data_IF_115508327386
#
_entry.id   IF_115508327386
#
_cell.length_a   1.000
_cell.length_b   1.000
_cell.length_c   1.000
_cell.angle_alpha   90.00
_cell.angle_beta   90.00
_cell.angle_gamma   90.00
#
_symmetry.space_group_name_H-M   'P 1'
#
loop_
_entity.id
_entity.type
_entity.pdbx_description
1 polymer ?
#
# COMPACT_ATOMS: atom_id res chain seq x y z
N UNK A 1 -13.26 11.93 -20.72
CA UNK A 1 -13.52 10.83 -20.12
C UNK A 1 -12.37 11.03 -18.59
N UNK A 2 -12.77 10.60 -17.82
CA UNK A 2 -11.70 10.74 -16.81
C UNK A 2 -10.40 9.27 -17.14
N UNK A 3 -9.31 10.07 -16.92
CA UNK A 3 -8.10 8.85 -16.69
C UNK A 3 -7.71 8.82 -15.28
N UNK A 4 -7.12 7.44 -14.75
CA UNK A 4 -6.55 7.30 -13.44
C UNK A 4 -5.57 6.49 -13.86
N UNK A 5 -3.89 7.41 -13.30
CA UNK A 5 -2.79 6.80 -13.84
C UNK A 5 -1.76 6.59 -12.46
N UNK A 6 -1.40 5.50 -12.78
CA UNK A 6 -0.79 4.54 -11.66
C UNK A 6 -0.68 3.44 -12.14
N UNK A 7 -0.32 2.45 -11.18
CA UNK A 7 0.21 1.42 -11.00
C UNK A 7 -1.16 0.64 -10.99
N UNK A 8 -1.52 -0.70 -11.45
CA UNK A 8 -3.01 -1.54 -11.98
C UNK A 8 -2.83 -2.72 -12.49
N UNK A 9 -3.84 -3.39 -11.69
CA UNK A 9 -3.64 -4.91 -11.62
C UNK A 9 -3.67 -5.47 -13.40
N UNK A 10 -2.74 -6.32 -13.24
CA UNK A 10 -2.36 -7.59 -12.76
C UNK A 10 -0.78 -7.36 -11.67
N UNK A 11 -0.62 -5.96 -12.02
CA UNK A 11 0.57 -5.45 -10.95
C UNK A 11 -0.08 -5.59 -9.18
N UNK A 12 1.08 -6.45 -8.68
CA UNK A 12 0.73 -7.01 -7.08
C UNK A 12 1.33 -5.61 -6.06
N UNK A 13 0.60 -4.74 -6.06
CA UNK A 13 1.05 -3.85 -5.29
C UNK A 13 -0.03 -2.80 -4.42
N UNK A 14 -0.33 -2.46 -3.39
CA UNK A 14 -0.91 -1.37 -2.95
C UNK A 14 -1.95 -0.87 -3.69
N UNK A 15 -1.02 -0.30 -4.30
CA UNK A 15 -1.89 1.16 -5.27
C UNK A 15 -2.49 0.91 -6.31
N UNK A 16 -2.06 -0.26 -6.73
CA UNK A 16 -2.34 -0.86 -7.76
C UNK A 16 -4.14 -1.53 -7.63
N UNK A 17 -4.30 -2.13 -6.53
CA UNK A 17 -5.33 -2.38 -5.60
C UNK A 17 -6.37 -1.21 -5.50
N UNK A 18 -6.03 -0.17 -4.77
CA UNK A 18 -6.35 1.05 -4.66
C UNK A 18 -6.90 1.83 -6.10
N UNK A 19 -6.04 1.81 -7.09
CA UNK A 19 -6.13 2.17 -8.28
C UNK A 19 -7.88 1.73 -9.06
N UNK A 20 -7.64 0.31 -8.88
CA UNK A 20 -8.62 -0.56 -9.36
C UNK A 20 -10.23 0.09 -8.94
N UNK A 21 -10.25 -0.15 -7.42
CA UNK A 21 -11.11 -0.07 -6.44
C UNK A 21 -11.79 1.60 -6.48
N UNK A 22 -10.77 2.47 -6.77
CA UNK A 22 -11.20 3.72 -7.22
C UNK A 22 -11.85 3.71 -8.12
N UNK A 23 -11.75 3.21 -9.23
CA UNK A 23 -12.00 3.21 -10.54
C UNK A 23 -13.51 2.23 -10.60
N UNK A 24 -13.30 1.65 -9.53
CA UNK A 24 -14.82 0.85 -9.25
C UNK A 24 -15.82 1.56 -8.58
N UNK A 25 -15.63 2.22 -7.44
CA UNK A 25 -16.46 2.85 -7.08
C UNK A 25 -16.58 4.37 -7.76
N UNK A 26 -15.94 4.91 -8.88
CA UNK A 26 -16.33 6.22 -9.62
C UNK A 26 -17.16 5.62 -10.70
N UNK A 27 -17.33 4.23 -11.20
CA UNK A 27 -18.18 3.66 -12.11
C UNK A 27 -19.31 3.51 -11.43
N UNK A 28 -19.34 2.94 -10.07
CA UNK A 28 -20.89 2.85 -9.38
C UNK A 28 -21.19 3.65 -8.97
N UNK A 29 -20.94 5.58 -9.19
CA UNK A 29 -21.17 6.96 -8.84
C UNK A 29 -21.74 7.41 -10.43
N UNK A 30 -21.33 6.64 -11.50
CA UNK A 30 -21.65 6.88 -12.87
C UNK A 30 -20.49 7.82 -13.37
N UNK A 31 -19.38 8.04 -12.83
CA UNK A 31 -18.04 8.49 -13.42
C UNK A 31 -17.40 7.73 -14.60
N UNK A 32 -17.24 7.26 -16.19
CA UNK A 32 -16.97 6.64 -16.75
C UNK A 32 -15.16 6.99 -16.54
N UNK A 33 -14.18 6.39 -16.01
CA UNK A 33 -12.71 6.25 -16.40
C UNK A 33 -12.04 4.86 -17.14
N UNK A 34 -11.23 5.81 -17.99
CA UNK A 34 -10.06 4.82 -18.18
C UNK A 34 -8.93 4.58 -17.25
N UNK A 35 -7.44 3.46 -17.57
CA UNK A 35 -6.98 3.79 -17.24
C UNK A 35 -5.21 3.86 -18.01
N UNK A 36 -3.90 4.72 -17.51
CA UNK A 36 -3.05 4.99 -17.98
C UNK A 36 -2.02 4.06 -16.90
N UNK A 37 -1.61 3.14 -17.24
CA UNK A 37 -0.47 2.25 -16.67
C UNK A 37 0.87 2.35 -16.57
N UNK A 38 1.79 2.95 -15.08
CA UNK A 38 3.12 2.76 -15.30
C UNK A 38 3.36 1.61 -14.16
N UNK A 39 4.33 0.71 -15.17
CA UNK A 39 4.84 -0.46 -14.85
C UNK A 39 6.42 -0.66 -15.01
N UNK A 40 6.83 -1.97 -14.39
CA UNK A 40 8.14 -1.83 -14.09
C UNK A 40 8.59 -2.44 -15.72
N UNK A 41 10.00 -2.55 -16.37
CA UNK A 41 9.97 -2.70 -17.84
C UNK A 41 9.65 -4.23 -17.66
N UNK A 42 9.81 -5.30 -16.97
CA UNK A 42 9.00 -6.66 -16.84
C UNK A 42 7.58 -6.65 -16.65
N UNK A 43 7.25 -5.64 -16.34
CA UNK A 43 5.55 -6.02 -16.29
C UNK A 43 4.63 -5.32 -16.96
N UNK A 44 5.24 -4.50 -18.34
CA UNK A 44 4.73 -3.94 -19.43
C UNK A 44 3.92 -5.02 -20.64
N UNK A 45 4.24 -6.29 -20.29
CA UNK A 45 3.56 -7.28 -21.28
C UNK A 45 2.90 -7.98 -20.32
N UNK A 46 2.36 -7.56 -19.32
CA UNK A 46 1.55 -7.97 -18.73
C UNK A 46 -0.12 -8.05 -19.29
N UNK A 47 -1.04 -9.25 -19.18
CA UNK A 47 -2.40 -8.92 -19.81
C UNK A 47 -3.50 -8.14 -18.56
N UNK A 48 -2.74 -6.91 -19.33
CA UNK A 48 -3.65 -5.72 -18.34
C UNK A 48 -5.39 -5.77 -19.00
N UNK A 49 -6.48 -5.62 -18.33
CA UNK A 49 -7.47 -5.47 -18.84
C UNK A 49 -8.25 -4.69 -19.68
N UNK A 50 -9.33 -4.38 -20.37
CA UNK A 50 -9.86 -3.50 -21.24
C UNK A 50 -9.46 -2.04 -20.90
N UNK A 51 -9.96 -1.59 -19.95
CA UNK A 51 -9.79 -0.44 -19.93
C UNK A 51 -8.44 0.35 -19.23
N UNK A 52 -7.55 -0.69 -19.56
CA UNK A 52 -6.26 -0.14 -19.79
C UNK A 52 -6.02 0.41 -21.23
N UNK A 53 -6.21 1.58 -21.09
CA UNK A 53 -5.73 2.31 -22.83
C UNK A 53 -4.40 2.87 -22.96
N UNK A 54 -3.23 2.62 -21.80
CA UNK A 54 -1.58 2.81 -22.32
C UNK A 54 -1.15 2.20 -21.11
N UNK A 55 0.13 1.45 -21.33
CA UNK A 55 1.31 1.37 -20.60
C UNK A 55 2.18 1.82 -21.07
N UNK A 56 2.88 2.37 -19.75
CA UNK A 56 4.59 3.03 -20.18
C UNK A 56 5.29 2.43 -18.96
N UNK A 57 6.08 1.85 -19.79
CA UNK A 57 7.39 1.61 -18.72
C UNK A 57 8.14 2.87 -17.87
N UNK A 58 8.61 2.29 -16.59
CA UNK A 58 8.48 3.18 -15.45
C UNK A 58 9.73 3.77 -15.99
N UNK A 59 10.77 3.67 -16.72
CA UNK A 59 11.91 4.53 -17.20
C UNK A 59 12.13 4.94 -18.40
N UNK A 60 10.87 5.29 -19.35
CA UNK A 60 10.95 5.70 -20.51
C UNK A 60 10.26 7.07 -20.35
N UNK A 61 10.96 8.02 -20.31
CA UNK A 61 10.79 8.97 -20.32
C UNK A 61 9.78 9.86 -21.12
N UNK A 62 10.09 9.44 -22.25
CA UNK A 62 9.16 10.00 -23.34
C UNK A 62 7.80 9.61 -23.55
N UNK A 63 7.92 8.10 -23.14
CA UNK A 63 6.49 7.57 -22.81
C UNK A 63 5.45 8.27 -21.66
N UNK A 64 6.14 9.13 -20.64
CA UNK A 64 5.33 9.80 -20.47
C UNK A 64 5.13 11.12 -20.85
N UNK A 65 5.43 12.14 -21.46
CA UNK A 65 5.55 12.88 -22.65
C UNK A 65 4.53 12.42 -23.71
N UNK A 66 4.63 11.45 -24.49
CA UNK A 66 3.52 10.60 -25.14
C UNK A 66 2.32 10.80 -24.67
N UNK A 67 2.15 9.87 -23.58
CA UNK A 67 0.94 9.92 -22.78
C UNK A 67 0.73 11.73 -22.35
N UNK A 68 1.13 11.86 -21.47
CA UNK A 68 0.48 14.06 -21.77
C UNK A 68 0.41 14.26 -22.68
N UNK A 69 0.56 14.02 -23.60
CA UNK A 69 -0.25 14.45 -24.86
C UNK A 69 -1.32 13.99 -25.39
N UNK A 70 -1.39 12.82 -25.11
CA UNK A 70 -2.97 12.10 -25.31
C UNK A 70 -3.96 11.95 -24.32
N UNK A 71 -3.39 12.88 -23.26
CA UNK A 71 -4.76 13.18 -21.80
C UNK A 71 -5.19 14.25 -22.37
N UNK A 72 -6.51 14.42 -22.85
CA UNK A 72 -7.36 15.47 -22.67
C UNK A 72 -8.45 15.82 -21.59
N UNK A 73 -8.35 14.87 -20.96
CA UNK A 73 -9.75 14.94 -19.79
C UNK A 73 -9.15 15.42 -18.64
N UNK A 74 -10.08 14.98 -17.47
CA UNK A 74 -9.38 15.23 -16.00
C UNK A 74 -8.43 13.88 -15.97
N UNK A 75 -7.39 13.70 -14.95
CA UNK A 75 -6.79 13.27 -14.63
C UNK A 75 -6.95 12.92 -13.25
N UNK A 76 -6.89 11.86 -12.85
CA UNK A 76 -6.00 11.33 -11.08
C UNK A 76 -4.76 10.55 -11.18
N UNK A 77 -4.62 11.32 -10.73
CA UNK A 77 -2.29 10.88 -10.67
C UNK A 77 -2.34 9.95 -9.01
N UNK A 78 -2.06 8.71 -9.08
CA UNK A 78 -1.42 7.91 -7.89
C UNK A 78 0.28 8.15 -7.54
N UNK A 79 0.50 9.23 -6.68
CA UNK A 79 2.00 9.49 -6.14
C UNK A 79 2.62 8.49 -5.09
N UNK A 80 3.50 7.91 -5.26
CA UNK A 80 4.21 7.28 -4.42
C UNK A 80 5.86 7.34 -4.78
N UNK A 81 6.72 8.02 -4.47
CA UNK A 81 8.28 8.09 -5.02
C UNK A 81 9.08 7.24 -5.72
N UNK A 82 8.60 5.59 -5.23
CA UNK A 82 8.65 4.64 -6.08
C UNK A 82 8.10 4.51 -6.98
N UNK A 83 6.98 5.49 -7.55
CA UNK A 83 6.05 5.04 -8.10
C UNK A 83 6.79 5.19 -10.02
N UNK A 84 7.14 6.57 -10.22
CA UNK A 84 7.48 7.19 -11.43
C UNK A 84 8.96 6.70 -11.62
N UNK A 85 9.52 6.58 -12.62
CA UNK A 85 10.82 6.66 -13.17
C UNK A 85 11.61 8.01 -12.75
N UNK A 86 12.62 8.17 -12.75
CA UNK A 86 13.89 9.26 -12.22
C UNK A 86 14.44 9.23 -10.91
N UNK A 87 14.63 10.46 -10.67
CA UNK A 87 14.66 10.98 -8.98
C UNK A 87 13.80 10.70 -8.83
N UNK A 88 13.64 9.64 -7.12
CA UNK A 88 12.36 9.75 -6.49
C UNK A 88 10.95 10.03 -7.35
N UNK A 89 11.14 9.61 -8.48
CA UNK A 89 9.82 9.44 -9.28
C UNK A 89 9.37 10.64 -10.35
N UNK A 90 10.46 11.86 -10.44
CA UNK A 90 10.32 13.38 -10.79
C UNK A 90 9.65 13.19 -12.37
N UNK A 91 9.53 12.27 -13.23
CA UNK A 91 9.19 12.30 -14.33
C UNK A 91 7.32 12.08 -14.18
N UNK A 92 6.96 11.96 -13.47
CA UNK A 92 5.56 12.68 -12.68
C UNK A 92 5.30 13.87 -13.06
N UNK A 93 6.02 14.62 -13.28
CA UNK A 93 5.80 16.31 -13.62
C UNK A 93 5.71 15.98 -15.22
N UNK A 94 6.61 15.46 -16.07
CA UNK A 94 5.92 14.96 -17.78
C UNK A 94 4.56 14.93 -17.86
N UNK A 95 4.24 13.98 -16.96
CA UNK A 95 2.52 13.54 -17.00
C UNK A 95 1.45 14.88 -15.96
N UNK A 96 2.07 15.91 -15.26
CA UNK A 96 1.68 16.99 -14.79
C UNK A 96 1.60 18.07 -16.24
N UNK A 97 1.80 17.90 -17.16
CA UNK A 97 2.32 19.05 -18.44
C UNK A 97 0.29 17.86 -19.42
N UNK A 98 0.15 17.24 -18.65
CA UNK A 98 -1.48 17.28 -19.57
C UNK A 98 -2.40 17.68 -19.56
N UNK A 99 -3.34 18.67 -20.90
CA UNK A 99 -4.32 19.39 -21.06
C UNK A 99 -5.53 18.89 -19.84
N UNK A 100 -6.22 19.88 -19.01
CA UNK A 100 -6.79 19.33 -18.39
C UNK A 100 -6.73 19.23 -16.77
N UNK A 101 -7.92 19.30 -15.92
CA UNK A 101 -7.43 19.42 -14.62
C UNK A 101 -7.09 18.12 -13.47
N UNK A 102 -6.06 18.35 -13.34
CA UNK A 102 -5.26 17.04 -12.58
C UNK A 102 -5.23 17.43 -11.29
N UNK A 103 -5.75 15.83 -10.73
CA UNK A 103 -6.20 15.52 -8.74
C UNK A 103 -4.54 14.74 -8.75
N UNK A 104 -3.96 14.87 -7.50
CA UNK A 104 -2.90 13.94 -7.33
C UNK A 104 -3.19 13.55 -5.95
N UNK A 105 -3.28 12.05 -5.76
CA UNK A 105 -3.61 11.02 -4.94
C UNK A 105 -1.92 11.34 -4.09
N UNK A 106 -2.09 12.00 -2.86
CA UNK A 106 -0.94 11.50 -2.17
C UNK A 106 -0.44 10.28 -1.01
N UNK A 107 0.00 9.45 -1.07
CA UNK A 107 -0.21 8.06 -0.63
C UNK A 107 1.40 8.22 0.20
N UNK A 108 2.14 8.79 0.65
CA UNK A 108 3.38 9.09 1.35
C UNK A 108 3.18 10.25 1.63
N UNK A 109 3.51 11.22 2.65
CA UNK A 109 4.35 12.40 2.91
C UNK A 109 5.62 12.17 4.15
N UNK A 110 6.23 12.43 3.72
CA UNK A 110 7.41 12.64 4.61
C UNK A 110 8.13 13.99 5.13
N UNK A 111 8.33 13.98 6.57
CA UNK A 111 8.56 14.56 7.65
C UNK A 111 9.78 14.36 8.03
N UNK A 112 10.29 13.39 7.92
CA UNK A 112 12.09 12.81 8.04
C UNK A 112 12.63 12.08 6.90
N UNK A 113 13.75 11.63 6.94
CA UNK A 113 14.45 11.03 5.85
C UNK A 113 13.66 9.74 6.03
N UNK A 114 13.83 8.84 5.21
CA UNK A 114 13.53 7.64 5.14
C UNK A 114 14.76 6.91 5.64
N UNK A 115 14.75 5.73 6.29
CA UNK A 115 15.89 4.80 6.84
C UNK A 115 16.69 4.81 5.51
N UNK A 116 18.03 4.96 5.54
CA UNK A 116 19.08 4.97 5.22
C UNK A 116 19.53 6.26 4.04
N UNK A 117 18.19 7.35 3.81
CA UNK A 117 18.39 7.94 3.11
C UNK A 117 18.96 9.50 4.27
N UNK A 118 19.53 10.94 3.24
CA UNK A 118 19.36 11.92 3.78
C UNK A 118 18.87 13.04 4.13
N UNK A 119 18.57 14.04 4.68
CA UNK A 119 18.13 15.30 4.24
C UNK A 119 17.98 16.04 2.89
N UNK A 120 19.24 15.54 2.16
CA UNK A 120 19.07 16.32 0.70
C UNK A 120 18.41 15.53 -0.18
N UNK A 121 17.73 14.21 0.06
CA UNK A 121 16.83 13.62 -0.38
C UNK A 121 15.89 13.82 -0.21
N UNK A 122 15.47 14.09 1.69
CA UNK A 122 13.82 14.60 1.91
C UNK A 122 13.28 15.85 1.15
N UNK A 123 14.96 16.95 1.04
CA UNK A 123 14.67 18.26 0.57
C UNK A 123 14.11 18.06 -1.16
N UNK A 124 14.74 17.17 -1.73
CA UNK A 124 14.37 17.26 -3.33
C UNK A 124 12.90 16.37 -2.82
N UNK A 125 12.50 15.34 -2.51
CA UNK A 125 10.96 14.44 -2.72
C UNK A 125 9.76 16.24 -1.98
N UNK A 126 10.39 17.07 -1.19
CA UNK A 126 9.40 17.98 -0.55
C UNK A 126 9.81 18.86 -1.81
N UNK A 127 10.78 19.32 -2.48
CA UNK A 127 10.61 20.22 -3.68
C UNK A 127 10.11 19.49 -4.98
N UNK A 128 9.58 18.17 -4.89
CA UNK A 128 9.00 17.76 -6.00
C UNK A 128 7.75 17.60 -5.70
N UNK A 129 7.07 17.83 -4.91
CA UNK A 129 5.41 18.09 -4.33
C UNK A 129 5.25 19.26 -4.43
N UNK A 130 6.65 20.24 -4.01
CA UNK A 130 5.93 21.63 -4.65
C UNK A 130 5.87 22.11 -6.02
N UNK A 131 6.71 20.95 -6.81
CA UNK A 131 6.33 21.63 -8.12
C UNK A 131 5.27 20.39 -8.90
N UNK A 132 4.89 19.61 -8.16
CA UNK A 132 3.69 19.20 -8.76
C UNK A 132 2.47 20.14 -8.46
N UNK A 133 2.38 20.52 -7.28
CA UNK A 133 1.29 22.05 -6.70
C UNK A 133 1.22 22.69 -7.84
N UNK A 134 2.60 23.04 -8.67
CA UNK A 134 2.56 24.37 -9.41
C UNK A 134 1.40 23.46 -10.98
N UNK A 135 1.42 22.98 -11.27
CA UNK A 135 1.01 21.83 -11.84
C UNK A 135 -0.42 21.42 -12.23
N UNK A 136 -0.70 21.20 -10.84
CA UNK A 136 -2.10 20.41 -10.17
C UNK A 136 -3.20 21.43 -9.77
N UNK A 137 -4.51 21.05 -10.24
CA UNK A 137 -5.28 21.75 -9.48
C UNK A 137 -5.77 21.52 -7.98
N UNK A 138 -5.27 20.36 -7.52
CA UNK A 138 -5.88 20.01 -6.34
C UNK A 138 -5.13 18.29 -6.16
N UNK A 139 -4.29 18.28 -4.34
CA UNK A 139 -3.97 17.25 -4.14
C UNK A 139 -5.37 16.63 -2.92
N UNK A 140 -5.15 15.30 -2.91
CA UNK A 140 -5.56 14.44 -1.81
C UNK A 140 -4.58 13.88 -0.84
N UNK A 141 -4.62 14.55 0.33
CA UNK A 141 -4.08 13.14 1.56
C UNK A 141 -4.73 12.38 1.52
N UNK A 142 -4.51 11.34 1.89
CA UNK A 142 -4.85 10.39 2.96
C UNK A 142 -4.97 10.14 4.61
N UNK A 143 -3.84 10.90 4.66
CA UNK A 143 -3.63 11.26 6.10
C UNK A 143 -4.13 12.15 7.11
N UNK A 144 -5.08 12.45 7.71
CA UNK A 144 -5.09 13.83 8.45
C UNK A 144 -4.70 15.44 8.61
N UNK A 145 -3.23 15.03 8.91
CA UNK A 145 -2.35 15.89 9.10
C UNK A 145 -1.97 16.48 7.71
N UNK A 146 -1.98 15.50 6.86
CA UNK A 146 -1.32 15.87 4.97
C UNK A 146 -1.43 17.07 4.63
N UNK A 147 -3.05 18.27 5.12
CA UNK A 147 -2.84 19.64 4.64
C UNK A 147 -1.78 20.61 5.43
N UNK A 148 -2.07 20.03 6.93
CA UNK A 148 -0.93 20.25 7.08
C UNK A 148 0.61 20.54 6.99
N UNK A 149 0.91 19.45 6.79
CA UNK A 149 2.75 19.38 6.33
C UNK A 149 2.15 19.80 5.27
N UNK A 150 1.30 19.85 3.92
CA UNK A 150 1.79 20.50 2.73
C UNK A 150 1.69 22.26 2.84
N UNK A 151 0.80 22.73 3.35
CA UNK A 151 0.94 23.97 3.52
C UNK A 151 2.32 24.29 4.61
N UNK A 152 2.79 23.67 5.06
CA UNK A 152 4.34 23.92 5.87
C UNK A 152 5.45 23.94 4.77
N UNK A 153 5.12 23.12 4.08
CA UNK A 153 5.92 23.11 2.41
C UNK A 153 5.49 24.56 1.74
N UNK A 154 4.81 25.08 1.86
CA UNK A 154 4.34 26.27 0.80
C UNK A 154 3.48 25.79 -0.09
N UNK A 155 2.95 24.74 -0.12
CA UNK A 155 1.72 24.42 -1.27
C UNK A 155 0.19 25.22 -1.00
N UNK A 156 0.24 25.81 -2.33
CA UNK A 156 -1.45 26.70 -1.80
C UNK A 156 -2.58 26.45 -2.54
N UNK A 157 -2.60 25.20 -3.33
CA UNK A 157 -3.60 24.78 -4.33
C UNK A 157 -4.49 24.22 -2.81
N UNK A 158 -5.64 23.63 -3.36
CA UNK A 158 -6.90 23.45 -2.53
C UNK A 158 -5.91 21.47 -2.24
N UNK A 159 -6.01 21.36 -1.03
CA UNK A 159 -6.08 19.63 -0.44
C UNK A 159 -7.15 19.43 0.04
N UNK A 160 -7.77 18.08 -0.19
CA UNK A 160 -8.28 17.28 0.05
C UNK A 160 -8.01 16.33 1.14
N UNK A 161 -8.18 16.21 2.76
CA UNK A 161 -8.20 14.72 3.49
C UNK A 161 -9.57 13.74 2.68
N UNK A 162 -8.76 12.92 2.33
CA UNK A 162 -10.06 11.79 1.99
C UNK A 162 -9.72 10.47 2.17
N UNK A 163 -9.87 9.69 3.49
CA UNK A 163 -9.22 8.72 4.39
C UNK A 163 -9.07 7.37 2.88
N UNK A 164 -8.41 6.67 3.32
CA UNK A 164 -8.66 5.38 2.11
C UNK A 164 -10.00 4.71 2.38
N UNK A 165 -10.42 4.18 1.47
CA UNK A 165 -11.74 3.49 1.40
C UNK A 165 -11.00 2.19 1.94
N UNK A 166 -12.32 1.60 2.51
CA UNK A 166 -12.39 0.34 2.98
C UNK A 166 -13.57 -0.86 2.15
N UNK A 167 -13.19 -2.18 2.15
CA UNK A 167 -14.07 -3.16 1.17
C UNK A 167 -15.66 -2.80 2.09
N UNK A 168 -16.94 -2.46 1.96
CA UNK A 168 -18.00 -3.35 2.06
C UNK A 168 -18.28 -4.26 2.11
N UNK A 169 -17.91 -5.32 2.82
CA UNK A 169 -18.29 -6.72 2.48
C UNK A 169 -18.85 -7.63 3.41
N UNK A 170 -19.11 -8.57 2.72
CA UNK A 170 -20.22 -9.61 3.66
C UNK A 170 -19.54 -10.21 4.90
N UNK A 171 -20.14 -9.52 5.95
CA UNK A 171 -19.45 -10.16 7.35
C UNK A 171 -20.02 -11.34 7.77
N UNK A 172 -19.68 -12.77 7.47
CA UNK A 172 -20.26 -13.92 8.36
C UNK A 172 -20.01 -14.29 9.66
N UNK A 173 -20.69 -14.39 10.74
CA UNK A 173 -20.18 -14.70 11.90
C UNK A 173 -18.77 -14.81 11.66
N UNK A 174 -18.15 -14.34 13.05
CA UNK A 174 -16.88 -14.58 13.49
C UNK A 174 -16.37 -15.72 13.45
N UNK A 175 -16.69 -16.42 14.63
CA UNK A 175 -17.11 -18.09 14.99
C UNK A 175 -17.30 -18.98 13.99
N UNK A 176 -18.13 -18.66 13.00
CA UNK A 176 -17.97 -19.39 11.65
C UNK A 176 -16.72 -19.81 11.10
N UNK A 177 -16.12 -18.46 10.72
CA UNK A 177 -14.73 -17.84 10.24
C UNK A 177 -13.48 -19.02 11.46
N UNK A 178 -13.80 -18.57 11.94
CA UNK A 178 -12.74 -19.46 13.65
C UNK A 178 -12.53 -21.23 13.23
N UNK A 179 -13.96 -21.76 13.17
CA UNK A 179 -14.19 -22.59 13.37
C UNK A 179 -13.79 -23.57 11.71
N UNK A 180 -14.28 -22.44 10.61
CA UNK A 180 -13.20 -23.14 9.52
C UNK A 180 -11.83 -23.02 9.14
N UNK A 181 -11.20 -22.13 10.11
CA UNK A 181 -9.80 -21.79 10.41
C UNK A 181 -9.46 -23.21 11.23
N UNK A 182 -10.15 -23.88 12.17
CA UNK A 182 -9.77 -24.78 13.00
C UNK A 182 -9.80 -24.37 14.63
N UNK A 183 -10.35 -22.67 14.39
CA UNK A 183 -9.63 -21.84 15.74
C UNK A 183 -11.04 -21.90 16.63
N UNK A 184 -12.11 -22.43 16.61
CA UNK A 184 -12.94 -22.26 17.47
C UNK A 184 -12.58 -21.98 18.69
N UNK A 185 -13.50 -21.25 19.77
CA UNK A 185 -13.27 -20.60 20.66
C UNK A 185 -11.65 -20.21 20.89
N UNK A 186 -10.51 -19.76 20.43
CA UNK A 186 -9.58 -19.01 19.99
C UNK A 186 -9.78 -17.64 20.42
N UNK A 187 -9.15 -16.68 21.27
CA UNK A 187 -9.02 -15.50 20.90
C UNK A 187 -7.68 -14.75 19.96
N UNK A 188 -8.16 -14.79 18.59
CA UNK A 188 -7.31 -14.78 17.25
C UNK A 188 -7.00 -13.74 17.15
N UNK A 189 -5.25 -13.46 17.24
CA UNK A 189 -4.88 -12.03 16.70
C UNK A 189 -4.21 -11.95 15.88
N UNK A 190 -4.12 -11.09 14.69
CA UNK A 190 -4.04 -11.32 13.41
C UNK A 190 -3.19 -10.23 12.48
N UNK A 191 -1.94 -10.40 12.20
CA UNK A 191 -0.80 -9.70 11.22
C UNK A 191 -1.07 -9.97 9.82
N UNK A 192 -0.86 -9.23 9.29
CA UNK A 192 -0.79 -9.19 7.41
C UNK A 192 -0.11 -8.14 6.84
N UNK A 193 1.09 -8.50 5.78
CA UNK A 193 1.57 -7.63 5.27
C UNK A 193 2.52 -8.50 4.72
N UNK A 194 3.89 -7.56 4.13
CA UNK A 194 4.99 -7.89 3.41
C UNK A 194 5.53 -8.28 5.08
N UNK A 195 5.91 -9.30 5.12
CA UNK A 195 6.97 -9.49 6.67
C UNK A 195 8.60 -9.77 6.71
N UNK A 196 8.95 -8.97 7.22
CA UNK A 196 10.48 -8.41 7.88
C UNK A 196 10.17 -7.75 9.01
N UNK A 197 11.69 -7.06 9.37
CA UNK A 197 12.02 -6.89 11.17
C UNK A 197 11.48 -5.50 11.33
N UNK A 198 10.39 -4.71 10.32
CA UNK A 198 9.92 -3.47 10.96
C UNK A 198 8.56 -3.74 10.76
N UNK A 199 8.17 -4.94 10.94
CA UNK A 199 6.47 -5.51 10.96
C UNK A 199 6.56 -5.47 12.56
N UNK A 200 7.22 -5.84 13.62
CA UNK A 200 7.67 -5.90 15.00
C UNK A 200 7.06 -7.18 15.30
N UNK A 201 7.45 -8.19 14.67
CA UNK A 201 7.17 -9.30 15.00
C UNK A 201 7.72 -10.05 16.13
N UNK A 202 8.87 -9.99 16.44
CA UNK A 202 9.76 -10.31 17.41
C UNK A 202 8.93 -9.54 18.67
N UNK A 203 8.45 -8.06 18.51
CA UNK A 203 8.10 -7.19 19.83
C UNK A 203 6.70 -8.07 20.32
N UNK A 204 5.81 -8.94 19.07
CA UNK A 204 4.82 -9.15 19.22
C UNK A 204 4.66 -10.28 20.29
N UNK A 205 6.04 -11.59 19.49
CA UNK A 205 6.30 -12.63 19.92
C UNK A 205 6.35 -12.30 21.82
N UNK A 206 7.33 -11.81 22.24
CA UNK A 206 7.46 -11.27 23.53
C UNK A 206 6.94 -10.93 24.40
N UNK A 207 5.04 -9.85 23.57
CA UNK A 207 3.96 -9.70 24.24
C UNK A 207 2.95 -11.36 24.51
N UNK A 208 3.14 -11.66 23.14
CA UNK A 208 2.60 -13.07 23.24
C UNK A 208 3.04 -13.94 24.29
N UNK A 209 4.25 -14.10 24.20
CA UNK A 209 4.46 -14.91 26.01
C UNK A 209 4.24 -14.14 27.26
N UNK A 210 4.14 -13.38 27.09
CA UNK A 210 3.17 -12.48 28.50
C UNK A 210 1.78 -12.58 28.56
N UNK A 211 1.04 -12.64 27.55
CA UNK A 211 -0.33 -12.80 27.70
C UNK A 211 -0.66 -14.58 27.68
N UNK A 212 0.02 -15.14 26.93
CA UNK A 212 -0.45 -16.67 26.79
C UNK A 212 -0.95 -17.26 28.42
N UNK A 213 -0.01 -17.32 29.57
CA UNK A 213 -0.31 -17.40 30.82
C UNK A 213 -1.43 -17.53 31.29
N UNK A 214 -2.00 -16.01 31.18
CA UNK A 214 -3.18 -15.31 31.71
C UNK A 214 -4.33 -15.72 30.76
N UNK A 215 -4.44 -16.26 29.40
CA UNK A 215 -4.97 -16.14 28.44
C UNK A 215 -5.02 -17.39 27.52
N UNK A 216 -4.92 -18.64 27.76
CA UNK A 216 -4.15 -20.15 27.41
C UNK A 216 -5.08 -19.82 25.68
N UNK A 217 -5.85 -19.64 25.60
CA UNK A 217 -7.07 -19.78 24.44
C UNK A 217 -6.49 -18.59 23.23
N UNK A 218 -5.23 -17.73 23.70
CA UNK A 218 -4.77 -16.88 22.33
C UNK A 218 -4.05 -17.22 21.60
N UNK A 219 -4.55 -16.68 20.11
CA UNK A 219 -3.88 -17.44 18.90
C UNK A 219 -3.16 -16.18 18.26
N UNK A 220 -2.13 -16.35 17.49
CA UNK A 220 -1.31 -14.89 17.19
C UNK A 220 -1.11 -15.43 15.91
N UNK A 221 -2.15 -15.16 14.43
CA UNK A 221 -1.87 -15.68 13.07
C UNK A 221 -0.93 -14.33 12.60
N UNK A 222 0.28 -14.76 12.00
CA UNK A 222 0.68 -14.15 11.06
C UNK A 222 0.80 -14.13 9.46
N UNK A 223 0.73 -13.61 7.95
CA UNK A 223 -0.04 -13.95 7.57
C UNK A 223 1.13 -12.78 6.33
N UNK A 224 1.20 -13.26 5.14
CA UNK A 224 1.83 -12.63 4.19
C UNK A 224 3.04 -13.08 3.40
N UNK A 225 3.57 -12.20 2.85
CA UNK A 225 5.09 -13.15 2.09
C UNK A 225 6.08 -11.94 2.51
N UNK A 226 7.58 -12.82 2.80
CA UNK A 226 8.34 -11.95 2.58
C UNK A 226 8.94 -10.12 1.76
N UNK A 227 8.95 -10.14 2.61
CA UNK A 227 9.56 -8.05 2.06
C UNK A 227 10.40 -8.77 0.51
N UNK A 228 10.21 -8.24 -0.50
CA UNK A 228 10.67 -9.16 -2.08
C UNK A 228 12.76 -8.38 -1.55
N UNK A 229 12.60 -7.11 -1.13
CA UNK A 229 14.17 -6.78 -1.11
C UNK A 229 15.15 -7.91 0.02
N UNK A 230 14.46 -8.52 1.35
CA UNK A 230 14.58 -9.56 2.29
C UNK A 230 14.69 -10.61 1.54
N UNK A 231 13.45 -11.50 0.69
CA UNK A 231 13.95 -12.55 0.13
C UNK A 231 15.13 -12.70 -1.20
N UNK A 232 15.19 -11.43 -1.29
CA UNK A 232 16.67 -11.33 -2.67
C UNK A 232 17.87 -11.76 -1.76
N UNK A 233 17.99 -11.04 -0.22
CA UNK A 233 19.06 -11.04 0.01
C UNK A 233 19.57 -11.90 1.45
N UNK A 234 18.36 -12.69 2.16
CA UNK A 234 18.55 -13.16 3.36
C UNK A 234 17.57 -14.86 2.71
N UNK A 235 16.85 -14.85 1.85
CA UNK A 235 15.94 -15.69 1.41
C UNK A 235 14.82 -15.97 2.69
N UNK A 236 14.82 -16.99 3.26
CA UNK A 236 13.81 -17.79 4.45
C UNK A 236 14.29 -17.64 5.78
N UNK A 237 15.52 -17.18 6.04
CA UNK A 237 16.70 -17.34 7.39
C UNK A 237 15.54 -15.88 8.41
N UNK A 238 15.10 -15.27 7.26
CA UNK A 238 14.11 -14.18 8.71
C UNK A 238 12.83 -14.72 9.40
N UNK A 239 11.99 -15.90 8.33
CA UNK A 239 11.36 -16.40 8.92
C UNK A 239 11.31 -17.64 9.79
N UNK A 240 12.66 -17.96 9.92
CA UNK A 240 13.26 -19.51 10.35
C UNK A 240 13.62 -18.58 11.74
N UNK A 241 14.22 -17.34 12.02
CA UNK A 241 14.62 -16.48 13.33
C UNK A 241 13.19 -16.35 14.00
N UNK A 242 11.92 -15.81 13.39
CA UNK A 242 10.83 -15.77 13.93
C UNK A 242 10.12 -17.05 14.65
N UNK A 243 10.39 -18.14 13.68
CA UNK A 243 10.31 -19.36 14.40
C UNK A 243 10.85 -20.11 15.48
N UNK A 244 12.35 -19.85 15.53
CA UNK A 244 12.82 -20.14 16.73
C UNK A 244 12.72 -19.47 17.54
N UNK A 245 12.82 -18.34 17.39
CA UNK A 245 12.20 -17.48 18.74
C UNK A 245 10.84 -17.52 19.18
N UNK A 246 9.69 -18.00 18.60
CA UNK A 246 8.64 -18.03 19.48
C UNK A 246 8.78 -19.61 19.95
N UNK A 247 9.09 -20.66 19.40
CA UNK A 247 10.00 -22.03 20.14
C UNK A 247 10.82 -21.34 21.31
N UNK A 248 11.52 -20.53 21.50
CA UNK A 248 12.23 -19.96 22.62
C UNK A 248 11.56 -19.35 23.38
N UNK A 249 10.20 -19.00 23.29
CA UNK A 249 9.83 -18.07 23.91
C UNK A 249 8.17 -18.81 24.53
N UNK A 250 8.35 -20.31 24.35
CA UNK A 250 7.36 -21.10 24.97
C UNK A 250 5.89 -20.64 24.45
N UNK A 251 5.91 -19.63 23.23
CA UNK A 251 4.60 -20.03 22.17
C UNK A 251 4.46 -20.45 20.84
N UNK A 252 5.19 -21.64 20.53
CA UNK A 252 5.34 -22.11 19.30
C UNK A 252 3.71 -22.90 18.51
N UNK A 253 3.40 -23.22 19.38
CA UNK A 253 1.53 -24.03 19.44
C UNK A 253 0.85 -23.05 19.48
N UNK A 254 1.18 -21.83 19.97
CA UNK A 254 -0.01 -20.63 19.79
C UNK A 254 0.18 -19.30 18.79
N UNK A 255 1.64 -19.86 17.91
CA UNK A 255 2.29 -18.61 16.95
C UNK A 255 1.63 -19.52 15.54
N UNK A 256 1.12 -18.86 14.67
CA UNK A 256 0.66 -19.31 13.65
C UNK A 256 1.49 -18.88 12.19
N UNK A 257 2.09 -19.42 11.32
CA UNK A 257 2.81 -18.28 10.01
C UNK A 257 2.36 -19.02 9.16
N UNK A 258 1.67 -18.04 8.41
CA UNK A 258 0.86 -18.28 6.75
C UNK A 258 1.81 -18.10 5.91
N UNK A 259 2.86 -18.16 5.69
CA UNK A 259 3.63 -17.55 4.31
C UNK A 259 3.43 -17.76 2.92
N UNK A 260 3.17 -16.94 1.98
CA UNK A 260 2.59 -16.72 1.02
C UNK A 260 1.67 -15.80 0.49
N UNK A 261 1.51 -15.39 -0.65
CA UNK A 261 0.56 -14.37 -1.38
C UNK A 261 -1.04 -14.94 -0.61
N UNK A 262 -1.71 -13.85 -0.20
CA UNK A 262 -3.04 -14.32 -0.06
C UNK A 262 -3.89 -13.81 -1.04
N UNK A 263 -5.08 -14.08 -1.58
CA UNK A 263 -5.95 -13.47 -2.03
C UNK A 263 -6.73 -12.98 -1.15
N UNK A 264 -7.96 -11.93 -1.94
CA UNK A 264 -8.29 -10.83 -1.04
C UNK A 264 -9.32 -11.28 -0.23
N UNK A 265 -9.90 -12.40 -0.61
CA UNK A 265 -11.06 -13.45 -0.11
C UNK A 265 -10.48 -13.79 1.46
N UNK A 266 -9.14 -14.66 0.86
CA UNK A 266 -8.65 -14.97 2.33
C UNK A 266 -8.14 -14.00 2.95
N UNK A 267 -7.66 -13.19 3.09
CA UNK A 267 -7.29 -11.61 3.87
C UNK A 267 -8.55 -11.76 4.25
N UNK A 268 -9.45 -10.90 3.84
CA UNK A 268 -11.00 -10.67 4.48
C UNK A 268 -11.46 -11.92 5.32
N UNK A 269 -11.58 -13.16 5.34
CA UNK A 269 -11.63 -14.13 5.67
C UNK A 269 -11.03 -14.40 7.31
N UNK A 270 -9.46 -14.25 7.16
CA UNK A 270 -8.67 -14.23 8.04
C UNK A 270 -8.54 -12.56 9.00
N UNK A 271 -9.13 -11.63 8.44
CA UNK A 271 -9.42 -10.35 9.26
C UNK A 271 -10.62 -10.31 9.70
N UNK A 272 -11.81 -10.97 8.96
CA UNK A 272 -12.98 -11.50 9.61
C UNK A 272 -12.97 -12.36 11.13
N UNK A 273 -12.24 -13.42 10.78
CA UNK A 273 -12.34 -14.62 11.80
C UNK A 273 -11.05 -13.24 13.03
N UNK A 274 -10.54 -12.62 13.01
CA UNK A 274 -10.03 -12.03 13.80
C UNK A 274 -10.81 -11.28 15.21
N UNK A 275 -10.25 -11.51 16.31
CA UNK A 275 -10.68 -10.76 17.72
C UNK A 275 -10.05 -9.09 17.59
N UNK A 276 -8.38 -9.32 17.16
CA UNK A 276 -7.48 -7.90 17.25
C UNK A 276 -6.30 -7.92 16.07
N UNK A 277 -6.77 -6.88 14.94
CA UNK A 277 -5.53 -6.87 14.61
C UNK A 277 -4.58 -5.87 15.11
N UNK A 278 -3.31 -6.57 15.32
CA UNK A 278 -2.41 -6.20 15.39
C UNK A 278 -0.85 -5.92 14.72
N UNK A 279 -1.05 -4.49 14.80
CA UNK A 279 0.15 -3.52 13.88
C UNK A 279 1.12 -3.36 14.57
N UNK A 280 2.50 -3.87 14.72
CA UNK A 280 3.56 -3.40 15.33
C UNK A 280 4.46 -3.23 14.93
N UNK A 281 4.18 -2.75 13.79
CA UNK A 281 5.19 -1.97 12.90
C UNK A 281 5.78 -0.50 13.64
N UNK A 282 7.13 -0.92 13.36
CA UNK A 282 8.18 0.33 14.11
C UNK A 282 7.65 1.92 13.06
N UNK A 283 7.36 1.64 12.00
CA UNK A 283 7.26 2.90 10.84
C UNK A 283 5.77 2.59 10.33
N UNK A 284 5.06 3.21 9.94
CA UNK A 284 4.04 2.94 9.39
C UNK A 284 3.30 4.56 8.74
N UNK A 285 3.05 4.83 7.38
CA UNK A 285 2.43 5.73 7.35
C UNK A 285 0.64 5.38 6.90
N UNK A 286 0.54 4.69 6.80
CA UNK A 286 -1.00 4.17 6.78
C UNK A 286 -1.08 2.61 6.88
N UNK A 287 -2.19 2.05 7.87
CA UNK A 287 -1.81 0.33 8.10
C UNK A 287 -2.68 -0.02 7.26
N UNK A 288 -2.36 -0.58 5.97
CA UNK A 288 -2.97 -1.31 4.74
C UNK A 288 -2.90 -2.73 5.15
#
# INVERSE_FOLDING_TARGET
MLTLVGTYPPIRCGIATFNRDLREALLREGVPSQVAVVAHPEEVALPFPQEVVRVVAREDREGYRALARLLRGPVILQHEYGLYGGKWGDYVLDLLEAQGPKLVVLHTLLQAPPPGLGEADLRYMQGLLRAMAERAQAFVALHPEGEGLLRALGVRIPVAHIPHGVPDLPRPPKEALKRALGLAGAFLLFTYGLLGPGKGLEFALKVLARVLPHNPRVRYLVAGRLHPNLERHEGRRYLERVREMAEALGVGEAFLLREGYLSEEELYRLAGAADLFLLASEEESFGQ
#
